data_IF_600768777172
#
_entry.id   IF_600768777172
#
_cell.length_a   1.000
_cell.length_b   1.000
_cell.length_c   1.000
_cell.angle_alpha   90.00
_cell.angle_beta   90.00
_cell.angle_gamma   90.00
#
_symmetry.space_group_name_H-M   'P 1'
#
loop_
_entity.id
_entity.type
_entity.pdbx_description
1 polymer ?
#
# COMPACT_ATOMS: atom_id res chain seq x y z
N UNK A 1 -9.00 -8.34 -4.30
CA UNK A 1 -7.73 -7.53 -4.39
C UNK A 1 -7.06 -6.74 -5.76
N UNK A 2 -7.18 -6.82 -6.65
CA UNK A 2 -6.50 -6.19 -7.69
C UNK A 2 -6.90 -4.69 -7.66
N UNK A 3 -8.42 -4.87 -7.93
CA UNK A 3 -9.40 -3.62 -7.84
C UNK A 3 -8.43 -2.45 -6.66
N UNK A 4 -8.88 -3.23 -5.75
CA UNK A 4 -8.22 -2.05 -4.11
C UNK A 4 -6.65 -2.12 -4.66
N UNK A 5 -5.91 -2.98 -5.03
CA UNK A 5 -4.19 -2.73 -5.37
C UNK A 5 -4.30 -1.34 -5.92
N UNK A 6 -5.45 -1.88 -7.25
CA UNK A 6 -5.14 -1.02 -8.32
C UNK A 6 -5.81 0.96 -8.15
N UNK A 7 -6.81 0.84 -7.30
CA UNK A 7 -7.25 1.70 -7.19
C UNK A 7 -5.95 2.52 -5.89
N UNK A 8 -5.28 2.13 -5.54
CA UNK A 8 -4.84 2.86 -4.47
C UNK A 8 -3.00 3.31 -5.05
N UNK A 9 -2.71 2.34 -6.34
CA UNK A 9 -2.11 2.94 -6.98
C UNK A 9 -2.44 4.17 -7.89
N UNK A 10 -3.39 4.39 -8.36
CA UNK A 10 -4.00 5.40 -8.75
C UNK A 10 -3.78 6.38 -8.11
N UNK A 11 -4.40 6.60 -7.04
CA UNK A 11 -4.33 7.36 -5.70
C UNK A 11 -3.53 7.84 -5.48
N UNK A 12 -2.48 7.10 -5.78
CA UNK A 12 -1.03 7.89 -5.11
C UNK A 12 -0.50 8.24 -6.45
N UNK A 13 -0.89 8.39 -7.44
CA UNK A 13 -0.33 8.93 -8.50
C UNK A 13 -1.17 10.36 -8.63
N UNK A 14 -1.93 10.29 -8.17
CA UNK A 14 -3.21 11.87 -8.24
C UNK A 14 -2.85 12.64 -7.32
N UNK A 15 -2.90 13.94 -7.45
CA UNK A 15 -2.67 14.99 -6.41
C UNK A 15 -3.44 15.36 -5.52
N UNK A 16 -4.68 14.85 -5.27
CA UNK A 16 -5.79 15.00 -4.17
C UNK A 16 -5.45 13.92 -3.45
N UNK A 17 -5.16 15.01 -2.45
CA UNK A 17 -5.13 14.20 -0.83
C UNK A 17 -6.11 13.99 -0.46
N UNK A 18 -7.50 13.92 -0.75
CA UNK A 18 -8.23 12.65 0.08
C UNK A 18 -8.91 12.42 -0.77
N UNK A 19 -8.80 11.33 -0.25
CA UNK A 19 -9.67 9.88 -1.03
C UNK A 19 -10.93 10.09 -1.61
N UNK A 20 -11.88 10.25 -0.33
CA UNK A 20 -13.36 10.18 -0.54
C UNK A 20 -13.56 11.28 -1.44
N UNK A 21 -13.40 12.21 -2.36
CA UNK A 21 -13.45 13.12 -3.50
C UNK A 21 -13.11 12.00 -4.68
N UNK A 22 -12.61 11.44 -4.74
CA UNK A 22 -13.09 10.85 -6.07
C UNK A 22 -14.11 10.14 -6.30
N UNK A 23 -14.95 10.35 -5.74
CA UNK A 23 -16.50 9.65 -5.35
C UNK A 23 -17.46 10.82 -5.55
N UNK A 24 -17.24 12.02 -5.25
CA UNK A 24 -17.45 13.35 -5.51
C UNK A 24 -18.16 13.67 -6.45
N UNK A 25 -19.13 14.57 -6.80
CA UNK A 25 -19.11 14.96 -8.60
C UNK A 25 -17.77 15.76 -9.18
N UNK A 26 -17.51 16.81 -8.30
CA UNK A 26 -16.54 18.07 -8.96
C UNK A 26 -15.29 17.30 -9.13
N UNK A 27 -15.10 16.48 -8.06
CA UNK A 27 -13.84 15.44 -8.40
C UNK A 27 -13.44 14.13 -8.61
N UNK A 28 -14.41 13.75 -9.19
CA UNK A 28 -15.34 12.34 -9.50
C UNK A 28 -13.89 12.04 -10.41
N UNK A 29 -13.29 11.00 -9.87
CA UNK A 29 -12.22 10.15 -10.98
C UNK A 29 -13.05 8.71 -11.81
N UNK A 30 -13.65 8.71 -13.04
CA UNK A 30 -14.56 7.31 -13.61
C UNK A 30 -14.02 6.15 -12.71
N UNK A 31 -12.61 5.93 -13.40
CA UNK A 31 -11.73 4.90 -13.12
C UNK A 31 -11.65 4.27 -12.10
N UNK A 32 -12.23 5.36 -10.89
CA UNK A 32 -11.65 4.83 -9.56
C UNK A 32 -13.36 4.17 -9.19
N UNK A 33 -13.96 5.29 -9.41
CA UNK A 33 -15.49 5.65 -8.54
C UNK A 33 -16.58 4.50 -9.32
N UNK A 34 -15.86 3.80 -10.48
CA UNK A 34 -17.00 3.27 -11.24
C UNK A 34 -15.83 1.31 -10.54
N UNK A 35 -14.30 1.02 -10.02
CA UNK A 35 -14.38 0.36 -10.41
C UNK A 35 -14.80 -0.24 -8.90
N UNK A 36 -14.93 0.60 -8.16
CA UNK A 36 -15.27 0.53 -6.31
C UNK A 36 -16.17 1.39 -5.74
N UNK A 37 -17.18 1.13 -4.66
CA UNK A 37 -17.30 1.87 -4.20
C UNK A 37 -16.29 2.36 -2.54
N UNK A 38 -17.17 3.86 -2.70
CA UNK A 38 -16.12 4.47 -1.75
C UNK A 38 -16.30 3.90 0.08
N UNK A 39 -17.38 3.32 0.48
CA UNK A 39 -17.49 2.17 1.82
C UNK A 39 -17.03 1.22 1.70
N UNK A 40 -16.82 0.35 0.49
CA UNK A 40 -16.35 -0.80 -0.02
C UNK A 40 -14.78 -0.26 0.44
N UNK A 41 -14.46 0.60 -0.05
CA UNK A 41 -12.65 0.73 0.23
C UNK A 41 -12.39 0.98 1.30
N UNK A 42 -12.87 1.80 1.99
CA UNK A 42 -12.68 2.52 3.42
C UNK A 42 -12.80 0.82 3.93
N UNK A 43 -13.64 0.08 3.77
CA UNK A 43 -14.00 -1.11 4.94
C UNK A 43 -12.79 -1.74 4.55
N UNK A 44 -12.35 -2.06 3.09
CA UNK A 44 -11.44 -2.96 2.90
C UNK A 44 -9.94 -2.70 3.69
N UNK A 45 -9.98 -1.05 3.81
CA UNK A 45 -8.51 -0.73 4.52
C UNK A 45 -8.55 -0.77 5.70
N UNK A 46 -9.73 -0.94 5.93
CA UNK A 46 -9.83 -1.10 8.25
C UNK A 46 -9.31 -2.64 8.38
N UNK A 47 -9.71 -3.80 7.02
CA UNK A 47 -9.87 -5.07 7.35
C UNK A 47 -8.19 -5.69 6.72
N UNK A 48 -7.61 -4.87 6.29
CA UNK A 48 -6.81 -5.55 5.58
C UNK A 48 -5.73 -5.92 6.47
N UNK A 49 -5.09 -7.60 6.49
CA UNK A 49 -4.08 -7.65 7.17
C UNK A 49 -2.85 -8.77 6.16
N UNK A 50 -2.04 -8.28 6.11
CA UNK A 50 -1.26 -9.35 5.64
C UNK A 50 -0.35 -10.60 6.18
N UNK A 51 -0.69 -10.77 7.34
CA UNK A 51 -0.43 -11.88 7.82
C UNK A 51 -1.45 -12.44 9.25
N UNK A 52 -1.51 -13.40 9.38
CA UNK A 52 -2.26 -14.31 10.11
C UNK A 52 -2.06 -13.51 11.85
N UNK A 53 -2.63 -12.52 12.19
CA UNK A 53 -2.11 -12.30 13.76
C UNK A 53 -2.05 -13.29 14.67
N UNK A 54 -3.18 -14.49 14.32
CA UNK A 54 -3.26 -15.43 15.37
C UNK A 54 -1.60 -15.97 15.54
N UNK A 55 -0.95 -16.17 14.67
CA UNK A 55 0.43 -17.17 14.28
C UNK A 55 1.24 -16.14 14.87
N UNK A 56 1.29 -15.28 15.29
CA UNK A 56 2.60 -14.11 15.65
C UNK A 56 2.66 -14.41 17.20
N UNK A 57 3.95 -15.12 17.00
CA UNK A 57 4.42 -15.38 18.60
C UNK A 57 4.33 -14.37 19.53
N UNK A 58 4.04 -14.91 21.24
CA UNK A 58 3.89 -14.23 22.14
C UNK A 58 4.77 -13.19 22.51
N UNK A 59 6.17 -13.88 22.15
CA UNK A 59 7.27 -13.31 22.64
C UNK A 59 8.17 -12.69 21.30
N UNK A 60 7.09 -12.16 19.90
CA UNK A 60 7.80 -11.48 19.42
C UNK A 60 8.75 -10.44 19.57
N UNK A 61 9.47 -10.32 19.08
CA UNK A 61 10.61 -8.83 19.26
C UNK A 61 10.26 -7.91 17.62
N UNK A 62 9.84 -8.58 16.30
CA UNK A 62 10.29 -7.84 15.21
C UNK A 62 8.98 -7.14 14.97
N UNK A 63 9.47 -5.67 15.54
CA UNK A 63 7.87 -4.53 15.40
C UNK A 63 7.35 -4.67 14.54
N UNK A 64 8.39 -5.11 12.90
CA UNK A 64 7.30 -4.57 11.79
C UNK A 64 7.07 -6.05 11.16
N UNK A 65 7.15 -7.26 12.02
CA UNK A 65 6.34 -8.84 11.74
C UNK A 65 4.82 -8.56 10.69
N UNK A 66 4.00 -7.92 11.29
CA UNK A 66 2.83 -7.57 10.17
C UNK A 66 2.76 -7.09 8.81
N UNK A 67 4.28 -6.81 8.42
CA UNK A 67 4.25 -6.40 6.92
C UNK A 67 5.45 -7.06 6.40
N UNK A 68 6.31 -7.34 7.12
CA UNK A 68 7.28 -8.46 7.51
C UNK A 68 7.34 -9.31 5.73
N UNK A 69 6.26 -9.90 5.59
CA UNK A 69 6.21 -11.05 4.24
C UNK A 69 6.63 -10.35 3.21
N UNK A 70 5.67 -8.91 2.78
CA UNK A 70 5.76 -8.30 1.81
C UNK A 70 6.78 -8.01 1.53
N UNK A 71 7.46 -7.18 2.90
CA UNK A 71 9.01 -6.65 2.70
C UNK A 71 9.71 -7.38 2.49
N UNK A 72 9.93 -8.54 2.71
CA UNK A 72 10.72 -9.58 2.70
C UNK A 72 10.63 -10.46 1.20
N UNK A 73 9.37 -10.17 0.85
CA UNK A 73 9.57 -10.35 -1.12
C UNK A 73 9.44 -9.18 -2.02
N UNK A 74 9.34 -8.18 -1.47
CA UNK A 74 9.89 -7.12 -2.03
C UNK A 74 11.34 -6.52 -2.24
N UNK A 75 12.38 -7.01 -1.58
CA UNK A 75 13.39 -6.32 -1.37
C UNK A 75 14.40 -8.17 -1.95
N UNK A 76 13.31 -8.98 -2.00
CA UNK A 76 14.52 -9.98 -2.40
C UNK A 76 14.29 -9.93 -3.88
N UNK A 77 13.30 -9.53 -4.52
CA UNK A 77 12.93 -8.85 -5.78
C UNK A 77 13.90 -7.43 -6.35
N UNK A 78 14.05 -6.87 -5.49
CA UNK A 78 15.22 -5.56 -5.64
C UNK A 78 16.61 -5.82 -5.48
N UNK A 79 16.89 -7.07 -4.90
CA UNK A 79 18.22 -7.64 -5.25
C UNK A 79 18.55 -8.44 -6.17
N UNK A 80 17.59 -8.25 -6.79
CA UNK A 80 17.85 -9.20 -8.35
C UNK A 80 17.99 -8.28 -9.58
N UNK A 81 17.80 -7.15 -9.29
CA UNK A 81 17.70 -5.95 -10.49
C UNK A 81 19.28 -5.91 -10.18
N UNK A 82 19.97 -5.36 -11.89
CA UNK A 82 21.02 -4.83 -11.70
C UNK A 82 21.57 -3.43 -11.21
N UNK A 83 22.58 -3.73 -10.54
CA UNK A 83 23.49 -2.70 -10.03
C UNK A 83 24.10 -2.02 -10.78
N UNK A 84 24.17 -0.27 -11.00
CA UNK A 84 25.11 0.59 -11.96
C UNK A 84 26.40 0.93 -10.32
N UNK A 85 27.21 0.99 -11.06
CA UNK A 85 28.12 1.52 -10.62
C UNK A 85 28.50 2.92 -9.55
N UNK A 86 27.68 3.95 -9.60
CA UNK A 86 27.25 4.81 -9.01
C UNK A 86 26.32 4.72 -8.45
N UNK A 87 26.23 4.47 -7.31
CA UNK A 87 25.11 3.72 -6.02
C UNK A 87 25.52 5.58 -5.19
N UNK A 88 23.80 6.17 -4.80
CA UNK A 88 23.60 6.55 -3.44
C UNK A 88 22.83 6.50 -2.39
N UNK A 89 23.25 6.74 -1.50
CA UNK A 89 22.02 6.27 -0.12
C UNK A 89 21.95 7.72 0.44
N UNK A 90 20.73 7.64 1.11
CA UNK A 90 19.91 8.38 1.15
C UNK A 90 18.63 8.06 2.56
N UNK A 91 18.23 8.47 3.46
CA UNK A 91 16.71 8.52 4.30
C UNK A 91 15.53 8.98 3.90
N UNK A 92 14.50 7.86 3.51
CA UNK A 92 13.28 8.58 3.41
C UNK A 92 12.36 8.70 4.32
N UNK A 93 11.82 9.77 5.13
CA UNK A 93 10.90 9.38 5.95
C UNK A 93 9.84 9.64 5.69
N UNK A 94 9.02 8.33 5.94
CA UNK A 94 7.35 8.64 5.42
C UNK A 94 6.67 8.78 7.00
N UNK A 95 5.77 9.90 6.72
CA UNK A 95 4.46 10.47 7.48
C UNK A 95 3.59 9.46 7.79
N UNK A 96 3.40 8.89 9.13
CA UNK A 96 2.54 8.57 9.70
C UNK A 96 1.33 8.94 10.58
#
# INVERSE_FOLDING_TARGET
MKIFVGVHLLIGCLKQTRIRLHWTSDFRVNLIADSISRNRIFELRSCFHVINNNEIPVNNKDKFIKVRLHYDSFLKHCKTLPKDTNLSIDEQVIQF
#
